data_IF_501291604545
#
_entry.id   IF_501291604545
#
_cell.length_a   1.000
_cell.length_b   1.000
_cell.length_c   1.000
_cell.angle_alpha   90.00
_cell.angle_beta   90.00
_cell.angle_gamma   90.00
#
_symmetry.space_group_name_H-M   'P 1'
#
loop_
_entity.id
_entity.type
_entity.pdbx_description
1 polymer ?
#
# COMPACT_ATOMS: atom_id res chain seq x y z
N UNK A 1 -30.60 -8.41 -3.75
CA UNK A 1 -28.98 -7.76 -3.10
C UNK A 1 -28.06 -7.79 -4.36
N UNK A 2 -27.72 -6.95 -4.42
CA UNK A 2 -26.61 -7.09 -6.22
C UNK A 2 -25.54 -8.05 -5.54
N UNK A 3 -24.86 -8.80 -6.68
CA UNK A 3 -23.90 -9.62 -6.23
C UNK A 3 -22.62 -9.39 -5.38
N UNK A 4 -21.99 -7.83 -5.80
CA UNK A 4 -21.07 -6.59 -5.62
C UNK A 4 -21.56 -6.96 -4.20
N UNK A 5 -22.49 -6.05 -3.85
CA UNK A 5 -22.80 -5.79 -2.36
C UNK A 5 -22.95 -7.35 -1.42
N UNK A 6 -22.97 -8.21 -2.26
CA UNK A 6 -23.19 -9.58 -1.00
C UNK A 6 -21.82 -10.14 -1.00
N UNK A 7 -20.79 -10.22 -1.68
CA UNK A 7 -19.90 -10.31 -1.75
C UNK A 7 -18.79 -9.07 -0.50
N UNK A 8 -19.29 -8.05 -0.84
CA UNK A 8 -18.47 -7.00 0.13
C UNK A 8 -18.87 -7.29 1.85
N UNK A 9 -20.26 -7.84 2.02
CA UNK A 9 -20.94 -8.43 3.35
C UNK A 9 -20.42 -9.40 3.59
N UNK A 10 -19.75 -10.31 2.71
CA UNK A 10 -19.01 -11.58 3.03
C UNK A 10 -17.75 -11.41 3.77
N UNK A 11 -17.30 -10.43 2.84
CA UNK A 11 -15.94 -9.79 3.46
C UNK A 11 -15.92 -9.26 4.31
N UNK A 12 -17.02 -8.26 5.60
CA UNK A 12 -16.82 -8.10 6.12
C UNK A 12 -17.17 -8.75 7.47
N UNK A 13 -18.18 -9.81 6.94
CA UNK A 13 -18.27 -10.79 8.04
C UNK A 13 -17.30 -11.88 8.64
N UNK A 14 -16.29 -12.22 7.34
CA UNK A 14 -15.03 -13.09 7.66
C UNK A 14 -14.02 -12.01 8.69
N UNK A 15 -14.14 -10.42 8.04
CA UNK A 15 -12.88 -9.69 8.73
C UNK A 15 -13.81 -9.63 10.27
N UNK A 16 -14.83 -9.56 10.71
CA UNK A 16 -14.83 -9.85 11.92
C UNK A 16 -14.73 -11.28 12.96
N UNK A 17 -15.40 -12.33 12.51
CA UNK A 17 -15.50 -13.63 12.44
C UNK A 17 -14.37 -14.69 12.17
N UNK A 18 -13.24 -14.05 11.66
CA UNK A 18 -11.76 -15.04 10.85
C UNK A 18 -12.35 -16.26 10.38
N UNK A 19 -13.43 -16.27 10.17
CA UNK A 19 -14.19 -17.84 9.46
C UNK A 19 -15.24 -17.80 9.66
N UNK A 20 -16.23 -18.55 8.91
CA UNK A 20 -17.50 -18.62 8.59
C UNK A 20 -17.86 -19.85 7.55
N UNK A 21 -19.17 -20.25 7.67
CA UNK A 21 -19.72 -21.60 7.00
C UNK A 21 -20.25 -20.64 6.20
N UNK A 22 -20.69 -22.14 4.94
CA UNK A 22 -22.06 -21.48 3.53
C UNK A 22 -22.81 -21.26 4.68
N UNK A 23 -23.54 -22.50 5.20
CA UNK A 23 -24.74 -22.20 6.23
C UNK A 23 -25.22 -20.75 6.85
N UNK A 24 -24.14 -20.49 7.83
CA UNK A 24 -23.73 -19.16 8.37
C UNK A 24 -24.22 -18.29 6.95
N UNK A 25 -23.51 -17.71 6.18
CA UNK A 25 -23.51 -17.35 5.39
C UNK A 25 -24.65 -17.09 4.44
N UNK A 26 -25.45 -18.22 4.17
CA UNK A 26 -26.85 -18.68 3.77
C UNK A 26 -27.69 -17.95 4.37
N UNK A 27 -27.31 -17.94 6.02
CA UNK A 27 -28.34 -17.45 7.02
C UNK A 27 -28.62 -15.96 7.16
N UNK A 28 -27.56 -15.45 7.38
CA UNK A 28 -27.11 -13.50 7.27
C UNK A 28 -27.58 -13.29 6.13
N UNK A 29 -27.31 -13.75 5.11
CA UNK A 29 -27.45 -12.95 3.62
C UNK A 29 -28.86 -13.08 3.19
N UNK A 30 -29.56 -14.00 3.89
CA UNK A 30 -30.83 -14.23 3.11
C UNK A 30 -30.37 -15.07 1.19
N UNK A 31 -29.49 -15.90 1.10
CA UNK A 31 -29.01 -16.21 -0.04
C UNK A 31 -29.03 -17.74 0.01
N UNK A 32 -29.43 -17.92 -1.26
CA UNK A 32 -29.16 -19.50 -1.38
C UNK A 32 -27.55 -20.23 -1.00
N UNK A 33 -27.76 -21.79 -0.60
CA UNK A 33 -25.98 -22.13 -0.60
C UNK A 33 -25.39 -22.18 -2.06
N UNK A 34 -26.16 -22.67 -2.89
CA UNK A 34 -25.40 -22.39 -4.50
C UNK A 34 -24.77 -20.91 -4.66
N UNK A 35 -26.10 -19.81 -4.55
CA UNK A 35 -25.35 -18.33 -5.00
C UNK A 35 -24.04 -18.36 -3.62
N UNK A 36 -23.83 -18.36 -2.69
CA UNK A 36 -23.24 -18.24 -1.59
C UNK A 36 -21.73 -18.87 -2.26
N UNK A 37 -21.76 -20.01 -2.91
CA UNK A 37 -20.70 -21.03 -2.91
C UNK A 37 -20.03 -20.22 -4.70
N UNK A 38 -20.90 -19.70 -5.03
CA UNK A 38 -20.56 -18.85 -6.51
C UNK A 38 -19.44 -17.71 -6.16
N UNK A 39 -20.03 -17.20 -5.31
CA UNK A 39 -19.59 -16.01 -4.11
C UNK A 39 -18.24 -16.16 -3.97
N UNK A 40 -17.88 -16.80 -3.13
CA UNK A 40 -17.31 -17.36 -2.45
C UNK A 40 -16.01 -17.94 -3.37
N UNK A 41 -16.02 -18.47 -4.91
CA UNK A 41 -15.44 -18.75 -5.34
C UNK A 41 -14.74 -17.69 -6.22
N UNK A 42 -15.49 -16.95 -6.93
CA UNK A 42 -14.79 -15.28 -7.20
C UNK A 42 -14.37 -14.90 -6.23
N UNK A 43 -14.75 -14.90 -5.09
CA UNK A 43 -13.65 -13.96 -4.03
C UNK A 43 -12.65 -14.60 -3.90
N UNK A 44 -12.39 -16.08 -3.69
CA UNK A 44 -11.55 -16.80 -3.39
C UNK A 44 -10.24 -16.54 -5.11
N UNK A 45 -10.80 -16.81 -5.69
CA UNK A 45 -9.90 -16.72 -7.20
C UNK A 45 -9.32 -15.02 -7.14
N UNK A 46 -10.22 -13.88 -6.57
CA UNK A 46 -9.91 -12.58 -6.35
C UNK A 46 -8.41 -12.61 -5.11
N UNK A 47 -8.34 -13.53 -4.75
CA UNK A 47 -7.66 -13.82 -3.70
C UNK A 47 -8.06 -13.36 -2.10
N UNK A 48 -9.15 -12.96 -2.31
CA UNK A 48 -9.88 -12.54 -1.30
C UNK A 48 -10.12 -13.34 0.26
N UNK A 49 -9.92 -14.28 0.38
CA UNK A 49 -10.87 -15.61 0.98
C UNK A 49 -10.26 -16.81 0.85
N UNK A 50 -9.74 -17.54 1.79
CA UNK A 50 -9.58 -18.79 1.33
C UNK A 50 -10.58 -19.81 1.52
N UNK A 51 -11.36 -20.55 0.61
CA UNK A 51 -12.18 -21.70 1.11
C UNK A 51 -11.47 -22.91 1.43
N UNK A 52 -12.72 -23.42 2.33
CA UNK A 52 -13.04 -24.60 2.86
C UNK A 52 -13.96 -25.30 2.26
N UNK A 53 -13.76 -26.66 3.05
CA UNK A 53 -14.65 -27.92 2.74
C UNK A 53 -16.82 -27.64 3.05
N UNK A 54 -16.38 -26.47 3.86
CA UNK A 54 -17.52 -26.01 4.65
C UNK A 54 -18.27 -24.36 4.45
N UNK A 55 -17.15 -23.72 4.05
CA UNK A 55 -17.33 -22.33 4.58
C UNK A 55 -15.75 -21.83 3.64
N UNK A 56 -15.26 -20.53 4.13
CA UNK A 56 -14.32 -19.72 3.92
C UNK A 56 -13.86 -19.28 5.61
N UNK A 57 -12.57 -18.85 5.11
CA UNK A 57 -11.81 -18.20 6.19
C UNK A 57 -10.99 -16.93 5.91
N UNK A 58 -10.66 -15.83 7.28
CA UNK A 58 -10.45 -14.43 6.38
C UNK A 58 -8.41 -14.88 6.33
N UNK A 59 -8.32 -14.49 5.04
CA UNK A 59 -6.55 -14.22 4.85
C UNK A 59 -6.24 -13.28 5.65
N UNK A 60 -5.81 -13.44 6.71
CA UNK A 60 -5.09 -12.08 7.90
C UNK A 60 -3.54 -11.28 6.71
N UNK A 61 -4.48 -9.97 7.09
CA UNK A 61 -3.53 -8.87 6.14
C UNK A 61 -2.33 -9.33 6.63
N UNK A 62 -2.52 -9.16 7.99
CA UNK A 62 -0.48 -9.41 8.51
C UNK A 62 -0.13 -10.84 7.88
N UNK A 63 -1.00 -11.70 7.03
CA UNK A 63 -0.09 -12.64 6.17
C UNK A 63 1.22 -12.10 5.58
N UNK A 64 2.44 -12.66 5.01
CA UNK A 64 3.51 -12.46 4.60
C UNK A 64 3.54 -11.74 2.99
N UNK A 65 2.39 -13.04 2.39
CA UNK A 65 1.95 -12.77 1.17
C UNK A 65 0.72 -12.69 0.83
N UNK A 66 -0.40 -11.36 1.63
CA UNK A 66 -1.31 -10.55 1.01
C UNK A 66 -1.75 -9.87 -0.27
N UNK A 67 -2.50 -10.72 -0.65
CA UNK A 67 -2.35 -10.41 -2.39
C UNK A 67 -2.84 -8.41 -2.38
N UNK A 68 -2.00 -7.78 -3.49
CA UNK A 68 -1.81 -6.60 -3.83
C UNK A 68 -3.43 -6.19 -3.96
N UNK A 69 -3.99 -6.53 -4.89
CA UNK A 69 -5.48 -6.37 -5.01
C UNK A 69 -6.26 -6.92 -3.84
N UNK A 70 -6.04 -7.17 -3.19
CA UNK A 70 -6.74 -6.96 -1.86
C UNK A 70 -6.77 -5.98 -0.78
N UNK A 71 -5.17 -5.77 -0.39
CA UNK A 71 -4.71 -4.34 -0.11
C UNK A 71 -4.89 -2.93 -0.90
N UNK A 72 -5.23 -2.88 -1.96
CA UNK A 72 -5.92 -1.90 -2.71
C UNK A 72 -7.36 -1.54 -2.23
N UNK A 73 -8.21 -2.41 -2.08
CA UNK A 73 -9.59 -1.81 -1.43
C UNK A 73 -9.77 -2.12 0.31
N UNK A 74 -8.42 -2.21 0.78
CA UNK A 74 -8.37 -2.44 2.15
C UNK A 74 -8.01 -0.89 2.70
N UNK A 75 -8.88 -0.20 3.65
CA UNK A 75 -8.35 1.12 4.43
C UNK A 75 -8.74 2.33 2.97
N UNK A 76 -9.30 2.27 1.81
CA UNK A 76 -9.08 2.60 0.30
C UNK A 76 -9.40 4.51 0.95
N UNK A 77 -10.12 4.78 1.02
CA UNK A 77 -10.28 6.50 1.36
C UNK A 77 -8.96 6.76 2.69
N UNK A 78 -8.71 5.99 3.51
CA UNK A 78 -7.62 6.20 4.02
C UNK A 78 -6.37 6.82 3.01
N UNK A 79 -6.11 5.78 2.48
CA UNK A 79 -5.10 5.87 1.28
C UNK A 79 -4.78 6.77 0.31
N UNK A 80 -6.66 7.24 -0.44
CA UNK A 80 -6.84 7.94 -0.73
C UNK A 80 -6.39 9.34 -0.51
N UNK A 81 -6.83 9.62 1.07
CA UNK A 81 -6.47 11.03 1.72
C UNK A 81 -4.78 11.00 1.53
N UNK A 82 -4.19 9.90 2.22
CA UNK A 82 -2.94 10.00 2.40
C UNK A 82 -2.08 10.35 0.76
N UNK A 83 -2.55 10.16 0.04
CA UNK A 83 -1.68 10.51 -1.51
C UNK A 83 -2.40 12.04 -1.89
N UNK A 84 -3.57 12.23 -1.83
CA UNK A 84 -3.86 13.79 -2.03
C UNK A 84 -2.92 14.69 -0.83
N UNK A 85 -2.42 13.76 0.49
CA UNK A 85 -1.37 15.42 1.34
C UNK A 85 0.15 14.90 0.96
N UNK A 86 0.24 14.20 -0.17
CA UNK A 86 1.46 13.65 -0.55
C UNK A 86 1.75 14.02 -1.45
N UNK A 87 1.18 14.77 -2.16
CA UNK A 87 0.77 15.27 -3.80
C UNK A 87 1.49 16.62 -3.96
N UNK A 88 1.15 17.76 -2.77
CA UNK A 88 2.15 18.95 -2.67
C UNK A 88 3.39 18.95 -2.68
N UNK A 89 4.07 17.74 -2.04
CA UNK A 89 5.34 17.51 -2.30
C UNK A 89 6.06 17.46 -3.58
N UNK A 90 5.39 16.89 -4.85
CA UNK A 90 5.76 16.60 -6.25
C UNK A 90 5.29 18.22 -7.09
N UNK A 91 6.57 18.39 -7.52
CA UNK A 91 7.06 19.43 -8.58
C UNK A 91 7.57 18.74 -10.06
N UNK A 92 7.34 19.52 -11.01
CA UNK A 92 7.81 19.04 -12.00
C UNK A 92 9.34 19.27 -11.88
N UNK A 93 9.69 18.20 -12.67
CA UNK A 93 10.78 17.91 -13.24
C UNK A 93 12.09 17.27 -12.16
N UNK A 94 11.57 17.07 -11.34
CA UNK A 94 11.73 15.94 -10.20
C UNK A 94 11.71 14.43 -10.55
N UNK A 95 12.86 13.88 -9.64
CA UNK A 95 12.81 12.18 -9.35
C UNK A 95 12.51 11.69 -8.49
N UNK A 96 11.29 10.73 -9.03
CA UNK A 96 10.56 9.91 -8.09
C UNK A 96 11.21 8.22 -7.47
N UNK A 97 11.25 8.16 -6.37
CA UNK A 97 11.06 6.55 -6.37
C UNK A 97 9.64 6.44 -5.94
N UNK A 98 9.37 5.35 -6.45
CA UNK A 98 7.56 4.97 -5.64
C UNK A 98 7.59 3.27 -5.37
N UNK A 99 7.53 2.94 -4.01
CA UNK A 99 7.38 1.54 -4.22
C UNK A 99 6.07 1.16 -4.63
N UNK A 100 5.99 -0.37 -4.91
CA UNK A 100 5.14 -1.28 -5.28
C UNK A 100 3.77 -1.45 -3.96
N UNK A 101 3.66 -1.01 -3.31
CA UNK A 101 2.48 -0.48 -2.06
C UNK A 101 1.38 -0.11 -3.06
N UNK A 102 0.44 -0.55 -2.18
CA UNK A 102 -1.23 -0.21 -2.62
C UNK A 102 -1.52 1.49 -2.34
N UNK A 103 -0.45 1.88 -1.14
CA UNK A 103 -0.92 3.26 -0.58
C UNK A 103 0.11 4.12 -1.56
N UNK A 104 1.08 4.20 -2.23
CA UNK A 104 2.41 4.70 -2.69
C UNK A 104 1.94 4.43 -4.83
N UNK A 105 0.47 3.48 -5.19
CA UNK A 105 -0.30 3.46 -5.97
C UNK A 105 -1.15 4.64 -6.23
N UNK A 106 -1.85 4.74 -4.64
CA UNK A 106 -2.80 5.63 -5.07
C UNK A 106 -2.26 7.32 -5.30
N UNK A 107 -0.96 7.67 -4.70
CA UNK A 107 -0.11 8.63 -4.88
C UNK A 107 0.29 8.84 -6.79
N UNK A 108 0.81 7.42 -7.18
CA UNK A 108 0.75 7.64 -8.79
C UNK A 108 -0.28 7.68 -9.69
N UNK A 109 -1.74 7.34 -9.31
CA UNK A 109 -3.27 7.52 -9.66
C UNK A 109 -3.16 9.24 -9.73
N UNK A 110 -2.46 9.96 -9.28
CA UNK A 110 -2.09 11.66 -9.49
C UNK A 110 -1.69 12.38 -9.62
N UNK A 111 -0.27 11.52 -10.57
CA UNK A 111 1.06 11.73 -11.29
C UNK A 111 0.52 12.35 -12.61
N UNK A 112 -0.53 12.22 -13.34
CA UNK A 112 -1.14 13.37 -14.35
C UNK A 112 -1.21 14.45 -14.75
N UNK A 113 -0.89 15.25 -15.39
CA UNK A 113 -0.80 16.76 -15.50
C UNK A 113 1.05 17.52 -14.66
N UNK A 114 1.50 16.39 -14.52
CA UNK A 114 3.20 17.08 -14.41
C UNK A 114 3.78 16.45 -15.50
N UNK A 115 4.85 17.76 -15.48
CA UNK A 115 5.83 17.62 -16.51
C UNK A 115 7.14 17.28 -15.72
N UNK A 116 7.95 16.28 -17.01
CA UNK A 116 9.42 16.12 -17.14
C UNK A 116 9.55 15.45 -15.40
N UNK A 117 8.33 14.48 -14.81
CA UNK A 117 9.14 13.86 -13.89
C UNK A 117 9.74 12.65 -14.18
N UNK A 118 10.64 12.27 -13.63
CA UNK A 118 11.16 10.69 -13.69
C UNK A 118 10.76 9.79 -12.76
N UNK A 119 10.21 8.53 -13.29
CA UNK A 119 9.98 7.55 -11.95
C UNK A 119 10.63 6.43 -11.79
N UNK A 120 10.64 5.89 -10.63
CA UNK A 120 11.44 4.41 -10.86
C UNK A 120 10.88 4.01 -10.33
N UNK A 121 10.22 2.65 -10.55
CA UNK A 121 9.47 2.11 -9.67
C UNK A 121 9.77 0.18 -9.70
N UNK A 122 9.74 -0.96 -8.77
CA UNK A 122 9.51 -1.80 -8.62
C UNK A 122 8.20 -2.48 -8.48
N UNK A 123 7.54 -1.49 -8.08
CA UNK A 123 5.96 -1.99 -8.67
C UNK A 123 5.30 -2.29 -10.54
N UNK A 124 5.04 -3.17 -10.59
CA UNK A 124 4.07 -3.90 -11.85
C UNK A 124 3.24 -2.93 -12.15
N UNK A 125 2.17 -2.73 -11.29
CA UNK A 125 0.82 -2.36 -11.44
C UNK A 125 1.29 -0.39 -11.05
N UNK A 126 1.87 0.14 -10.96
CA UNK A 126 2.43 1.42 -10.33
C UNK A 126 3.26 1.54 -12.07
N UNK A 127 4.11 0.64 -12.53
CA UNK A 127 4.72 0.78 -14.10
C UNK A 127 3.51 1.08 -14.86
N UNK A 128 2.46 -0.04 -14.49
CA UNK A 128 1.57 -0.29 -16.15
C UNK A 128 1.00 1.06 -16.04
N UNK A 129 0.57 1.23 -14.68
CA UNK A 129 -0.32 2.72 -14.81
C UNK A 129 0.76 4.11 -15.27
N UNK A 130 1.60 4.13 -15.17
CA UNK A 130 2.18 5.40 -15.36
C UNK A 130 3.40 5.02 -17.22
N UNK A 131 2.52 4.20 -16.98
CA UNK A 131 3.35 3.81 -18.70
C UNK A 131 2.73 4.59 -20.04
N UNK A 132 1.27 5.03 -19.48
CA UNK A 132 0.63 5.52 -20.50
C UNK A 132 0.48 7.48 -19.94
N UNK A 133 1.36 7.47 -18.81
CA UNK A 133 0.81 9.11 -18.36
C UNK A 133 1.93 9.91 -19.05
N UNK A 134 1.57 10.92 -19.85
CA UNK A 134 2.50 12.23 -20.41
C UNK A 134 3.15 12.94 -19.23
N UNK A 135 4.18 13.28 -19.48
CA UNK A 135 5.00 13.89 -18.97
C UNK A 135 5.97 13.32 -17.88
N UNK A 136 5.64 11.60 -17.76
CA UNK A 136 6.32 11.06 -17.11
C UNK A 136 7.74 9.94 -17.66
N UNK A 137 8.72 10.05 -17.19
CA UNK A 137 9.98 9.72 -17.92
C UNK A 137 9.78 7.63 -16.47
N UNK A 138 9.64 7.03 -17.06
CA UNK A 138 9.40 5.93 -16.14
C UNK A 138 10.65 4.68 -16.56
N UNK A 139 10.84 4.55 -15.24
CA UNK A 139 12.11 3.06 -14.83
C UNK A 139 11.18 2.37 -14.33
N UNK A 140 11.31 0.73 -15.12
CA UNK A 140 10.64 0.20 -14.22
C UNK A 140 11.94 -1.20 -13.94
N UNK A 141 12.18 -1.19 -12.42
CA UNK A 141 13.40 -2.15 -11.98
C UNK A 141 13.47 -3.20 -12.59
N UNK A 142 12.75 -4.38 -13.49
CA UNK A 142 12.58 -5.21 -13.59
C UNK A 142 13.41 -6.20 -12.56
N UNK A 143 13.75 -7.46 -13.15
CA UNK A 143 13.99 -8.33 -11.87
C UNK A 143 13.05 -9.51 -11.46
N UNK A 144 12.73 -10.41 -10.50
CA UNK A 144 12.14 -11.44 -10.46
C UNK A 144 10.40 -11.08 -9.73
N UNK A 145 9.22 -11.11 -10.14
CA UNK A 145 7.88 -10.85 -9.85
C UNK A 145 7.84 -12.02 -8.54
N UNK A 146 7.68 -11.07 -7.76
CA UNK A 146 6.64 -11.40 -6.49
C UNK A 146 5.19 -11.33 -6.66
N UNK A 147 4.60 -12.74 -6.90
CA UNK A 147 2.95 -12.69 -7.90
C UNK A 147 2.05 -12.13 -6.99
N UNK A 148 2.06 -12.36 -5.70
CA UNK A 148 0.90 -11.81 -4.49
C UNK A 148 0.73 -10.29 -4.73
N UNK A 149 2.33 -9.94 -4.58
CA UNK A 149 2.56 -8.46 -4.19
C UNK A 149 2.32 -7.19 -5.59
N UNK A 150 2.16 -7.78 -6.78
CA UNK A 150 2.90 -7.36 -8.10
C UNK A 150 4.04 -6.37 -7.85
N UNK A 151 5.14 -6.93 -7.39
CA UNK A 151 6.54 -6.20 -7.24
C UNK A 151 7.65 -7.50 -7.77
N UNK A 152 8.79 -6.47 -8.71
CA UNK A 152 9.71 -6.68 -8.27
C UNK A 152 10.99 -6.72 -7.44
N UNK A 153 11.58 -7.81 -7.02
CA UNK A 153 12.19 -8.39 -6.48
C UNK A 153 13.52 -8.64 -6.48
N UNK A 154 14.76 -9.01 -5.67
CA UNK A 154 15.82 -9.81 -5.41
C UNK A 154 17.42 -8.37 -6.27
N UNK A 155 18.52 -8.70 -6.02
CA UNK A 155 19.83 -8.73 -6.00
C UNK A 155 19.89 -7.36 -7.15
N UNK A 156 18.93 -8.17 -8.58
CA UNK A 156 19.34 -7.10 -10.25
C UNK A 156 18.62 -5.66 -9.39
N UNK A 157 17.32 -6.09 -8.71
CA UNK A 157 16.25 -4.58 -8.70
C UNK A 157 17.47 -3.80 -7.79
N UNK A 158 18.03 -4.28 -6.34
CA UNK A 158 18.53 -3.18 -5.89
C UNK A 158 20.16 -2.62 -6.70
N UNK A 159 20.23 -3.24 -7.49
CA UNK A 159 21.63 -2.90 -8.40
C UNK A 159 21.10 -2.11 -9.23
N UNK A 160 19.73 -1.95 -10.22
CA UNK A 160 19.21 -0.99 -10.61
C UNK A 160 18.87 0.16 -9.79
N UNK A 161 18.18 0.39 -8.86
CA UNK A 161 18.45 1.40 -8.18
C UNK A 161 19.30 2.24 -7.84
N UNK A 162 20.55 1.27 -7.31
CA UNK A 162 21.35 1.91 -6.86
C UNK A 162 22.22 2.92 -7.70
N UNK A 163 22.34 3.20 -9.32
CA UNK A 163 22.23 4.01 -10.35
C UNK A 163 21.63 4.98 -10.33
N UNK A 164 20.74 5.25 -9.23
CA UNK A 164 19.70 6.43 -9.29
C UNK A 164 19.76 7.15 -8.62
N UNK A 165 19.67 8.43 -8.35
CA UNK A 165 19.51 9.40 -6.92
C UNK A 165 18.45 10.15 -7.32
N UNK A 166 17.04 10.02 -6.54
CA UNK A 166 15.81 10.79 -6.27
C UNK A 166 15.59 12.00 -5.53
N UNK A 167 15.09 12.69 -5.45
CA UNK A 167 14.73 13.72 -4.93
C UNK A 167 13.88 13.25 -3.46
N UNK A 168 12.80 12.30 -4.21
CA UNK A 168 11.74 11.93 -2.80
C UNK A 168 11.95 10.21 -3.13
N UNK A 169 11.82 9.47 -2.22
CA UNK A 169 11.61 8.50 -2.40
C UNK A 169 10.18 8.01 -1.36
N UNK A 170 9.18 7.91 -1.79
CA UNK A 170 7.73 7.74 -1.56
C UNK A 170 7.66 5.94 -1.41
N UNK A 171 7.53 5.73 0.18
CA UNK A 171 7.60 3.97 0.24
C UNK A 171 5.78 3.83 1.88
N UNK A 172 5.47 2.95 1.40
CA UNK A 172 4.46 2.30 2.65
C UNK A 172 5.13 1.24 3.45
N UNK A 173 4.83 0.68 4.14
CA UNK A 173 4.94 -0.63 5.47
C UNK A 173 4.59 -1.34 5.66
N UNK A 174 4.54 -1.94 6.30
CA UNK A 174 3.53 -3.36 6.93
C UNK A 174 3.09 -2.92 8.72
N UNK A 175 4.40 -2.01 8.96
CA UNK A 175 4.17 -1.76 10.14
C UNK A 175 4.94 0.05 10.24
N UNK A 176 4.27 0.54 11.13
CA UNK A 176 5.15 2.31 11.67
C UNK A 176 5.22 2.06 13.22
N UNK A 177 6.07 1.57 13.90
CA UNK A 177 6.44 2.15 15.61
C UNK A 177 7.08 3.29 15.57
N UNK A 178 7.13 3.73 16.64
CA UNK A 178 8.47 4.71 17.46
C UNK A 178 9.58 4.65 17.94
N UNK A 179 9.73 2.98 18.30
CA UNK A 179 10.60 2.90 18.68
C UNK A 179 11.38 1.42 17.59
N UNK A 180 10.43 0.72 17.04
CA UNK A 180 10.83 -0.19 16.43
C UNK A 180 11.35 -0.04 14.77
N UNK A 181 10.39 1.52 14.64
CA UNK A 181 10.60 1.84 13.30
C UNK A 181 9.45 1.53 12.05
N UNK A 182 10.50 1.44 11.18
CA UNK A 182 9.47 1.10 9.63
C UNK A 182 10.09 -0.31 9.34
N UNK A 183 9.07 -1.21 9.56
CA UNK A 183 9.04 -3.04 9.32
C UNK A 183 8.08 -3.06 8.30
N UNK A 184 8.67 -4.70 7.52
CA UNK A 184 8.11 -5.48 6.38
C UNK A 184 7.70 -6.72 7.16
N UNK A 185 7.37 -7.59 6.49
CA UNK A 185 7.11 -8.84 6.81
C UNK A 185 7.99 -9.35 5.92
N UNK A 186 8.42 -8.96 4.73
CA UNK A 186 9.10 -9.83 3.26
C UNK A 186 10.64 -9.03 3.68
N UNK A 187 11.91 -10.31 3.95
CA UNK A 187 13.06 -9.59 3.75
C UNK A 187 13.22 -8.89 2.20
N UNK A 188 12.87 -9.86 0.81
CA UNK A 188 13.00 -8.44 -0.59
C UNK A 188 12.74 -7.96 -0.02
N UNK A 189 11.12 -7.68 0.12
CA UNK A 189 10.55 -6.22 -0.23
C UNK A 189 11.22 -5.04 0.81
N UNK A 190 12.15 -5.60 1.77
CA UNK A 190 12.59 -4.60 2.76
C UNK A 190 13.97 -3.87 2.22
N UNK A 191 14.77 -5.01 1.24
CA UNK A 191 15.97 -4.73 0.55
C UNK A 191 15.32 -3.89 -0.26
N UNK A 192 14.66 -3.83 -1.53
CA UNK A 192 13.97 -3.05 -1.92
C UNK A 192 14.40 -1.71 -1.66
N UNK A 193 13.28 -1.20 -0.41
CA UNK A 193 13.03 -0.26 0.22
C UNK A 193 14.29 0.43 0.96
N UNK A 194 14.93 -0.68 1.40
CA UNK A 194 16.52 0.13 2.08
C UNK A 194 17.07 0.93 0.65
N UNK A 195 17.03 0.46 -0.27
CA UNK A 195 18.33 1.03 -1.75
C UNK A 195 17.18 2.17 -2.17
N UNK A 196 15.54 2.48 -1.90
CA UNK A 196 15.37 3.82 -2.47
C UNK A 196 15.62 4.41 -1.01
N UNK A 197 15.81 3.81 0.39
CA UNK A 197 15.97 5.24 1.08
C UNK A 197 17.28 5.39 1.10
N UNK A 198 18.42 4.66 0.44
CA UNK A 198 20.28 5.28 0.59
C UNK A 198 20.11 6.25 -0.58
N UNK A 199 19.14 6.04 -1.58
CA UNK A 199 19.62 6.70 -2.90
C UNK A 199 18.23 7.95 -3.35
N UNK A 200 17.64 8.03 -1.98
CA UNK A 200 16.46 9.31 -2.10
C UNK A 200 17.11 10.57 -1.31
N UNK A 201 17.00 11.96 -1.50
CA UNK A 201 17.34 13.08 -0.64
C UNK A 201 16.25 13.09 0.33
N UNK A 202 15.10 12.57 0.27
CA UNK A 202 13.34 12.68 1.17
C UNK A 202 12.89 11.63 1.11
N UNK A 203 13.02 10.91 2.09
CA UNK A 203 12.23 9.52 2.53
C UNK A 203 11.07 10.08 2.77
N UNK A 204 9.49 9.91 2.40
CA UNK A 204 8.57 10.27 3.06
C UNK A 204 7.96 9.02 2.79
N UNK A 205 6.90 8.21 3.99
CA UNK A 205 6.92 7.16 4.46
C UNK A 205 5.07 7.51 4.48
N UNK A 206 4.72 6.61 3.60
CA UNK A 206 2.55 7.00 3.09
C UNK A 206 2.10 5.69 4.31
N UNK A 207 1.64 6.04 5.33
CA UNK A 207 1.21 4.85 6.27
C UNK A 207 -0.30 4.85 7.17
N UNK A 208 -0.97 4.64 6.70
CA UNK A 208 -2.56 4.28 7.19
C UNK A 208 -2.88 4.42 8.57
N UNK A 209 -3.45 4.70 9.47
CA UNK A 209 -3.46 4.74 10.90
C UNK A 209 -3.33 3.61 11.69
N UNK A 210 -4.06 2.39 10.53
CA UNK A 210 -3.93 0.82 11.08
C UNK A 210 -2.95 0.01 11.09
N UNK A 211 -1.92 1.32 11.00
CA UNK A 211 -0.49 0.33 10.64
C UNK A 211 0.41 1.07 11.54
N UNK A 212 0.24 2.07 12.59
CA UNK A 212 0.75 3.04 13.54
C UNK A 212 1.04 1.61 15.16
N UNK A 213 1.77 1.75 15.78
CA UNK A 213 2.59 1.09 16.62
C UNK A 213 2.48 -0.29 16.19
N UNK A 214 2.57 -0.79 14.84
CA UNK A 214 2.53 -2.21 14.50
C UNK A 214 4.42 -2.30 14.36
N UNK A 215 4.52 -3.97 14.64
CA UNK A 215 5.86 -4.27 14.52
C UNK A 215 5.99 -5.56 13.37
N UNK A 216 6.76 -5.23 12.73
CA UNK A 216 6.97 -6.94 11.79
C UNK A 216 8.36 -7.25 11.53
N UNK A 217 8.79 -8.24 10.98
CA UNK A 217 10.23 -9.23 11.18
C UNK A 217 11.50 -8.37 10.87
N UNK A 218 11.15 -7.37 9.51
CA UNK A 218 12.68 -6.89 9.07
C UNK A 218 12.41 -5.44 9.20
N UNK A 219 13.04 -4.76 10.20
CA UNK A 219 13.39 -3.49 10.13
C UNK A 219 13.81 -2.80 8.71
N UNK A 220 13.06 -1.79 8.07
CA UNK A 220 13.73 -1.11 6.79
C UNK A 220 14.32 0.69 6.97
N UNK A 221 13.82 0.99 8.31
CA UNK A 221 14.51 2.61 8.81
C UNK A 221 13.73 2.43 9.82
N UNK A 222 14.40 3.80 10.92
CA UNK A 222 14.38 4.18 12.03
C UNK A 222 13.54 5.12 11.27
N UNK A 223 12.67 6.20 12.71
CA UNK A 223 11.88 6.95 11.99
C UNK A 223 12.95 8.25 11.80
N UNK A 224 13.67 8.27 12.82
CA UNK A 224 14.88 8.97 12.40
C UNK A 224 15.19 9.56 10.75
N UNK A 225 15.38 8.51 9.98
CA UNK A 225 15.55 7.92 8.74
C UNK A 225 14.42 8.55 8.12
N UNK A 226 13.30 8.73 8.69
CA UNK A 226 12.40 9.73 7.87
C UNK A 226 12.57 11.21 7.50
N UNK A 227 12.25 11.64 6.47
CA UNK A 227 12.10 13.21 6.07
C UNK A 227 10.22 13.55 6.95
N UNK A 228 9.57 12.09 6.48
CA UNK A 228 8.09 13.07 6.80
C UNK A 228 7.42 11.45 7.09
N UNK A 229 6.44 11.60 7.51
CA UNK A 229 5.57 10.38 7.49
C UNK A 229 3.93 11.17 7.31
N UNK A 230 3.29 10.52 6.61
CA UNK A 230 1.86 11.31 5.99
C UNK A 230 1.16 10.03 6.69
N UNK A 231 -0.15 10.23 7.29
CA UNK A 231 -1.02 9.49 7.27
C UNK A 231 -2.74 9.63 7.31
N UNK A 232 -4.21 9.17 7.39
CA UNK A 232 -5.41 9.77 7.53
C UNK A 232 -5.28 10.23 8.58
N UNK A 233 -5.04 10.48 9.78
CA UNK A 233 -5.33 10.69 10.84
C UNK A 233 -4.76 11.88 10.63
N UNK A 234 -5.08 13.09 12.10
CA UNK A 234 -4.30 14.35 11.87
C UNK A 234 -3.70 14.71 12.61
N UNK A 235 -3.83 13.82 13.60
CA UNK A 235 -3.00 13.76 15.32
C UNK A 235 -2.29 12.86 15.04
N UNK A 236 -0.77 12.72 14.81
CA UNK A 236 0.12 11.90 15.07
C UNK A 236 0.19 11.69 17.08
N UNK A 237 0.45 9.81 17.59
CA UNK A 237 1.09 10.25 18.68
C UNK A 237 2.25 11.07 19.24
N UNK A 238 3.05 11.42 20.18
CA UNK A 238 3.74 12.57 20.65
C UNK A 238 4.77 11.38 20.26
N UNK A 239 5.00 10.45 21.03
CA UNK A 239 6.10 9.21 20.46
C UNK A 239 6.52 9.06 19.06
N UNK A 240 6.12 9.35 18.03
CA UNK A 240 6.62 9.79 16.75
C UNK A 240 7.29 10.73 16.58
N UNK A 241 7.49 11.63 17.29
CA UNK A 241 8.43 12.88 17.41
C UNK A 241 7.49 14.49 16.91
N UNK A 242 7.92 15.31 17.18
CA UNK A 242 7.43 16.45 16.95
C UNK A 242 7.23 16.66 15.37
N UNK A 243 8.84 16.72 14.65
CA UNK A 243 9.41 16.72 13.54
C UNK A 243 8.14 16.08 12.70
N UNK A 244 8.09 14.92 12.54
CA UNK A 244 6.93 13.92 11.77
C UNK A 244 5.75 14.47 11.93
N UNK A 245 4.93 14.83 13.38
CA UNK A 245 3.69 15.58 13.45
C UNK A 245 3.69 16.39 12.57
N UNK A 246 4.67 17.25 13.04
CA UNK A 246 4.65 18.64 12.32
C UNK A 246 4.49 18.51 10.61
N UNK A 247 4.97 17.54 10.36
CA UNK A 247 5.09 17.22 8.46
C UNK A 247 3.89 16.62 8.28
N UNK A 248 3.31 16.12 8.99
CA UNK A 248 1.65 15.57 8.77
C UNK A 248 0.51 16.40 8.44
N UNK A 249 0.52 17.50 9.52
CA UNK A 249 -0.01 18.71 9.72
C UNK A 249 0.01 19.25 8.05
N UNK A 250 1.36 19.86 7.83
CA UNK A 250 1.67 20.64 6.84
C UNK A 250 1.10 20.17 5.58
N UNK A 251 1.08 19.17 5.32
CA UNK A 251 0.04 18.29 3.94
C UNK A 251 -0.86 17.91 4.27
N UNK A 252 -2.00 19.01 4.80
CA UNK A 252 -3.45 18.51 4.68
C UNK A 252 -3.50 19.53 3.50
N UNK A 253 -4.26 19.21 2.55
CA UNK A 253 -5.13 20.00 1.64
C UNK A 253 -5.70 21.17 2.14
N UNK A 254 -5.26 22.52 1.43
CA UNK A 254 -6.13 23.48 1.87
C UNK A 254 -7.51 23.31 1.17
N UNK A 255 -8.59 23.64 2.07
CA UNK A 255 -9.74 23.00 2.13
C UNK A 255 -10.52 24.63 0.60
N UNK A 256 -10.64 24.08 -0.21
CA UNK A 256 -11.03 25.07 -0.76
C UNK A 256 -12.44 25.73 -0.53
N UNK A 257 -12.01 26.96 0.14
CA UNK A 257 -13.14 27.91 0.54
C UNK A 257 -13.62 28.51 -1.25
N UNK A 258 -15.12 27.11 -1.16
CA UNK A 258 -15.76 28.08 -2.38
C UNK A 258 -16.63 28.96 -1.90
#
# INVERSE_FOLDING_TARGET
MLPLERQNQILDILAQKKAVTVEELCHILYSSGATIRRDLAILESNGQLKRTHGGAVFLDASAKDFPLMLRENENLLAKETIARKALPLITDGQTLFLDSSSTVLKLAELLSGFNQLRVITNGLKTASLLADVDGVELHCTGGRLRENAKSFIGQSVNRFVNQFNADYAFISCKGADPVAGVTEASEEEADVKLSYIQNARHVVLLCDSSKLGRQFFRRVATTGQLWRLITNIDELPAAYGERLIAGNRENRPRERND
#
